data_IF_864824624091
#
_entry.id   IF_864824624091
#
_cell.length_a   1.000
_cell.length_b   1.000
_cell.length_c   1.000
_cell.angle_alpha   90.00
_cell.angle_beta   90.00
_cell.angle_gamma   90.00
#
_symmetry.space_group_name_H-M   'P 1'
#
loop_
_entity.id
_entity.type
_entity.pdbx_description
1 polymer ?
#
# COMPACT_ATOMS: atom_id res chain seq x y z
N UNK A 1 -35.27 4.69 -10.08
CA UNK A 1 -35.32 3.24 -10.17
C UNK A 1 -34.55 2.41 -9.21
N UNK A 2 -34.59 1.59 -8.81
CA UNK A 2 -34.17 1.05 -7.74
C UNK A 2 -32.80 0.29 -8.13
N UNK A 3 -31.82 1.25 -6.86
CA UNK A 3 -30.25 0.51 -6.93
C UNK A 3 -30.06 -0.88 -6.25
N UNK A 4 -30.17 -1.56 -6.71
CA UNK A 4 -29.47 -2.93 -6.10
C UNK A 4 -28.49 -2.94 -5.11
N UNK A 5 -28.53 -2.83 -4.12
CA UNK A 5 -27.81 -3.42 -2.59
C UNK A 5 -28.08 -4.79 -2.38
N UNK A 6 -27.04 -5.61 -3.33
CA UNK A 6 -26.75 -6.97 -3.22
C UNK A 6 -26.01 -7.44 -1.92
N UNK A 7 -26.98 -7.74 -0.94
CA UNK A 7 -26.25 -8.36 0.17
C UNK A 7 -25.57 -9.55 0.01
N UNK A 8 -23.80 -9.55 0.48
CA UNK A 8 -22.92 -10.43 0.23
C UNK A 8 -23.66 -11.56 0.99
N UNK A 9 -23.36 -12.95 -0.15
CA UNK A 9 -23.56 -13.97 0.37
C UNK A 9 -22.61 -14.35 0.52
N UNK A 10 -21.74 -15.08 1.70
CA UNK A 10 -20.52 -15.95 2.13
C UNK A 10 -20.99 -17.19 1.54
N UNK A 11 -20.13 -17.78 0.31
CA UNK A 11 -20.18 -18.58 -0.59
C UNK A 11 -19.98 -19.51 0.01
N UNK A 12 -19.91 -20.87 0.54
CA UNK A 12 -19.23 -21.37 1.13
C UNK A 12 -18.48 -22.78 0.56
N UNK A 13 -17.97 -22.63 -0.71
CA UNK A 13 -16.70 -22.90 -1.35
C UNK A 13 -15.37 -22.57 -1.51
N UNK A 14 -15.75 -20.86 -0.97
CA UNK A 14 -14.23 -19.83 -0.69
C UNK A 14 -13.64 -20.75 0.17
N UNK A 15 -14.47 -21.46 1.13
CA UNK A 15 -13.76 -21.57 2.83
C UNK A 15 -12.82 -23.05 2.49
N UNK A 16 -12.99 -23.97 1.45
CA UNK A 16 -12.82 -25.14 0.75
C UNK A 16 -11.28 -25.18 0.31
N UNK A 17 -11.36 -23.97 -0.84
CA UNK A 17 -10.03 -24.10 -1.33
C UNK A 17 -9.01 -22.85 -0.29
N UNK A 18 -9.47 -22.01 0.98
CA UNK A 18 -7.87 -21.69 1.18
C UNK A 18 -7.64 -23.01 2.41
N UNK A 19 -8.33 -23.76 2.86
CA UNK A 19 -8.26 -25.31 3.78
C UNK A 19 -6.58 -26.07 3.03
N UNK A 20 -7.29 -26.10 1.72
CA UNK A 20 -6.48 -27.03 0.95
C UNK A 20 -5.20 -26.69 0.78
N UNK A 21 -4.74 -25.11 0.59
CA UNK A 21 -3.85 -24.84 0.23
C UNK A 21 -2.73 -24.84 1.59
N UNK A 22 -3.52 -24.52 2.59
CA UNK A 22 -2.34 -24.80 4.22
C UNK A 22 -2.42 -26.33 4.40
N UNK A 23 -2.55 -26.69 3.86
CA UNK A 23 -2.36 -28.53 4.65
C UNK A 23 -1.18 -29.50 3.44
N UNK A 24 -0.99 -28.60 2.31
CA UNK A 24 -0.43 -29.52 1.41
C UNK A 24 1.43 -28.91 1.32
N UNK A 25 1.76 -27.85 1.97
CA UNK A 25 3.23 -27.88 1.88
C UNK A 25 3.84 -28.51 3.23
N UNK A 26 4.02 -29.70 2.89
CA UNK A 26 5.50 -30.79 3.59
C UNK A 26 6.81 -30.13 2.62
N UNK A 27 7.88 -29.76 3.83
CA UNK A 27 8.81 -29.25 3.75
C UNK A 27 9.84 -30.19 3.38
N UNK A 28 10.65 -30.22 2.26
CA UNK A 28 11.35 -31.08 1.20
C UNK A 28 12.91 -30.22 1.49
N UNK A 29 14.07 -30.60 2.36
CA UNK A 29 15.40 -30.53 2.49
C UNK A 29 15.90 -31.34 1.25
N UNK A 30 16.87 -30.97 0.50
CA UNK A 30 18.09 -31.35 0.01
C UNK A 30 19.18 -30.63 0.44
N UNK A 31 20.26 -31.10 0.74
CA UNK A 31 21.31 -31.01 0.98
C UNK A 31 22.61 -31.07 0.63
N UNK A 32 23.71 -30.17 0.54
CA UNK A 32 25.42 -30.15 0.40
C UNK A 32 25.64 -30.97 -0.86
N UNK A 33 26.89 -29.89 -0.70
CA UNK A 33 28.01 -30.25 -2.06
C UNK A 33 29.32 -29.21 -1.81
N UNK A 34 30.10 -29.54 -0.69
CA UNK A 34 31.41 -29.40 -0.65
C UNK A 34 32.62 -28.84 -1.19
N UNK A 35 33.21 -27.95 -0.96
CA UNK A 35 34.53 -27.66 -0.54
C UNK A 35 35.52 -27.27 -2.14
N UNK A 36 35.73 -26.07 -2.54
CA UNK A 36 37.40 -25.86 -1.67
C UNK A 36 37.66 -24.50 -2.34
N UNK A 37 39.11 -23.51 -1.62
CA UNK A 37 39.18 -22.28 -1.90
C UNK A 37 40.11 -21.74 -2.93
N UNK A 38 39.56 -20.45 -3.16
CA UNK A 38 40.96 -19.20 -3.42
C UNK A 38 39.73 -17.55 -3.52
N UNK A 39 41.28 -16.96 -2.98
CA UNK A 39 41.07 -15.63 -3.04
C UNK A 39 39.39 -14.27 -2.67
N UNK A 40 39.86 -13.55 -1.66
CA UNK A 40 39.51 -12.10 -0.95
C UNK A 40 39.30 -11.35 -2.31
N UNK A 41 38.68 -10.74 -2.88
CA UNK A 41 38.73 -9.04 -3.66
C UNK A 41 37.12 -8.63 -3.43
N UNK A 42 36.61 -7.60 -3.47
CA UNK A 42 35.46 -7.23 -3.26
C UNK A 42 34.37 -7.14 -2.47
N UNK A 43 34.47 -6.52 -1.30
CA UNK A 43 33.25 -6.18 -0.16
C UNK A 43 32.08 -6.06 -1.33
N UNK A 44 31.22 -6.81 -1.53
CA UNK A 44 29.89 -6.26 -2.01
C UNK A 44 28.99 -6.39 -0.51
N UNK A 45 28.62 -5.01 -0.28
CA UNK A 45 28.31 -4.77 0.80
C UNK A 45 26.65 -5.48 0.92
N UNK A 46 26.76 -6.22 1.45
CA UNK A 46 25.54 -7.07 2.01
C UNK A 46 24.15 -5.81 1.97
N UNK A 47 23.22 -6.56 1.25
CA UNK A 47 21.72 -5.29 1.03
C UNK A 47 21.72 -4.96 2.58
N UNK A 48 21.56 -3.34 2.51
CA UNK A 48 21.72 -2.37 4.29
C UNK A 48 20.29 -3.65 4.25
N UNK A 49 19.68 -3.58 5.73
CA UNK A 49 18.56 -4.13 6.27
C UNK A 49 17.26 -3.27 5.44
N UNK A 50 16.80 -4.07 4.44
CA UNK A 50 15.55 -3.36 4.45
C UNK A 50 14.49 -2.69 5.22
N UNK A 51 14.97 -1.28 5.56
CA UNK A 51 14.03 -0.20 6.51
C UNK A 51 13.03 0.51 5.81
N UNK A 52 12.39 0.42 5.62
CA UNK A 52 11.76 1.62 5.55
C UNK A 52 12.20 3.13 6.42
N UNK A 53 11.61 4.00 5.72
CA UNK A 53 11.98 5.36 6.04
C UNK A 53 11.12 5.82 7.05
N UNK A 54 11.73 6.23 8.30
CA UNK A 54 11.22 5.88 9.53
C UNK A 54 10.37 7.50 9.75
N UNK A 55 10.07 8.25 8.76
CA UNK A 55 9.46 9.50 8.21
C UNK A 55 8.52 9.77 7.59
N UNK A 56 8.14 8.24 6.97
CA UNK A 56 6.72 8.57 6.33
C UNK A 56 5.63 9.08 6.28
N UNK A 57 5.30 9.85 5.55
CA UNK A 57 3.67 10.55 5.92
C UNK A 57 2.72 9.64 5.05
N UNK A 58 1.77 9.13 6.07
CA UNK A 58 0.84 8.25 5.28
C UNK A 58 -0.67 8.77 5.55
N UNK A 59 -1.48 8.75 4.80
CA UNK A 59 -2.63 8.68 4.84
C UNK A 59 -3.51 7.82 4.77
N UNK A 60 -4.40 7.10 4.98
CA UNK A 60 -5.22 6.26 4.86
C UNK A 60 -6.71 6.76 4.80
N UNK A 61 -7.13 6.25 3.70
CA UNK A 61 -8.63 6.71 3.23
C UNK A 61 -9.48 5.25 3.27
N UNK A 62 -10.24 5.38 4.08
CA UNK A 62 -11.38 4.30 4.69
C UNK A 62 -12.61 4.32 5.25
N UNK A 63 -13.67 4.17 5.16
CA UNK A 63 -15.09 4.62 5.32
C UNK A 63 -15.21 3.93 6.68
N UNK A 64 -14.57 2.38 7.01
CA UNK A 64 -15.24 1.41 8.16
C UNK A 64 -14.10 1.38 9.11
N UNK A 65 -14.93 1.79 10.58
CA UNK A 65 -13.63 2.39 11.62
C UNK A 65 -12.90 0.62 11.89
N UNK A 66 -13.44 -0.14 11.83
CA UNK A 66 -12.96 -1.10 11.71
C UNK A 66 -11.69 -1.63 11.18
N UNK A 67 -11.94 -1.28 9.91
CA UNK A 67 -10.98 -1.67 8.52
C UNK A 67 -9.66 -0.39 9.17
N UNK A 68 -10.02 0.47 9.51
CA UNK A 68 -8.93 2.13 9.98
C UNK A 68 -8.04 1.41 11.01
N UNK A 69 -8.89 0.92 12.01
CA UNK A 69 -8.15 0.33 13.08
C UNK A 69 -7.17 -1.26 12.42
N UNK A 70 -7.84 -2.16 11.81
CA UNK A 70 -6.88 -3.10 11.54
C UNK A 70 -5.30 -2.20 10.96
N UNK A 71 -5.37 -1.47 10.30
CA UNK A 71 -4.71 -0.91 8.92
C UNK A 71 -3.90 0.00 10.30
N UNK A 72 -4.12 0.70 11.39
CA UNK A 72 -3.50 1.33 12.21
C UNK A 72 -2.48 0.53 13.10
N UNK A 73 -3.34 -0.52 13.29
CA UNK A 73 -2.15 -1.54 14.14
C UNK A 73 -1.15 -2.26 13.05
N UNK A 74 -1.45 -2.67 12.24
CA UNK A 74 -0.16 -3.30 10.92
C UNK A 74 1.25 -1.59 10.85
N UNK A 75 0.26 -0.73 10.69
CA UNK A 75 1.26 0.34 10.41
C UNK A 75 1.83 1.03 11.79
N UNK A 76 1.71 0.95 12.76
CA UNK A 76 2.34 0.64 14.21
C UNK A 76 3.43 -0.23 14.77
N UNK A 77 2.53 -1.44 14.11
CA UNK A 77 3.98 -2.95 14.32
C UNK A 77 5.24 -2.47 13.31
N UNK A 78 5.14 -1.93 12.07
CA UNK A 78 5.85 -0.88 11.46
C UNK A 78 6.67 -0.07 11.40
N UNK A 79 6.29 0.62 12.61
CA UNK A 79 7.01 2.00 13.32
C UNK A 79 6.38 3.05 12.59
N UNK A 80 5.35 3.06 12.05
CA UNK A 80 4.84 3.87 11.47
C UNK A 80 3.67 4.37 11.83
N UNK A 81 2.85 5.82 12.01
CA UNK A 81 1.87 6.80 11.62
C UNK A 81 1.05 7.20 10.71
N UNK A 82 -0.35 7.31 11.15
CA UNK A 82 -0.63 7.60 10.25
C UNK A 82 -1.78 8.79 10.47
N UNK A 83 -2.06 9.80 9.22
CA UNK A 83 -3.78 10.46 9.37
C UNK A 83 -4.91 9.49 9.03
N UNK A 84 -5.82 9.67 9.28
CA UNK A 84 -7.19 9.15 8.92
C UNK A 84 -8.63 9.55 8.40
N UNK A 85 -8.85 9.21 7.40
CA UNK A 85 -10.37 10.10 6.22
C UNK A 85 -11.05 9.14 6.11
N UNK A 86 -12.38 9.51 6.12
CA UNK A 86 -13.72 8.43 6.15
C UNK A 86 -14.05 8.20 4.66
N UNK A 87 -13.65 8.83 3.64
CA UNK A 87 -14.30 9.26 2.36
C UNK A 87 -13.00 9.63 1.27
N UNK A 88 -13.22 9.89 0.04
CA UNK A 88 -12.67 10.05 -1.05
C UNK A 88 -12.44 11.91 -1.07
N UNK A 89 -13.60 12.37 -0.72
CA UNK A 89 -13.22 14.23 -0.21
C UNK A 89 -12.43 14.42 0.25
N UNK A 90 -12.62 13.73 1.82
CA UNK A 90 -11.76 14.03 2.75
C UNK A 90 -10.44 13.76 2.51
N UNK A 91 -10.07 12.97 1.70
CA UNK A 91 -8.74 12.49 1.21
C UNK A 91 -8.42 13.55 0.83
N UNK A 92 -8.83 13.88 -0.30
CA UNK A 92 -8.16 15.20 -1.45
C UNK A 92 -8.39 16.32 -0.43
N UNK A 93 -8.84 16.89 0.68
CA UNK A 93 -8.51 17.88 1.48
C UNK A 93 -7.36 17.49 2.65
N UNK A 94 -6.92 16.77 2.75
CA UNK A 94 -6.22 15.94 3.57
C UNK A 94 -4.95 16.26 3.03
N UNK A 95 -4.78 16.04 1.38
CA UNK A 95 -3.84 16.50 0.60
C UNK A 95 -3.64 17.80 0.18
N UNK A 96 -4.61 18.67 0.05
CA UNK A 96 -4.41 20.11 0.00
C UNK A 96 -3.55 20.65 1.53
N UNK A 97 -3.86 20.24 3.05
CA UNK A 97 -3.84 20.90 4.41
C UNK A 97 -2.15 20.64 4.12
N UNK A 98 -1.13 19.19 3.72
CA UNK A 98 -0.07 19.18 3.86
C UNK A 98 0.26 18.16 3.06
N UNK A 99 1.89 17.79 2.57
CA UNK A 99 2.29 16.71 2.14
C UNK A 99 1.99 15.21 2.39
N UNK A 100 1.73 14.28 1.67
CA UNK A 100 1.82 12.90 2.37
C UNK A 100 2.72 12.01 1.41
N UNK A 101 3.90 11.06 1.87
CA UNK A 101 4.51 10.35 0.60
C UNK A 101 4.36 9.35 0.32
N UNK A 102 2.88 8.72 1.17
CA UNK A 102 2.04 7.21 0.25
C UNK A 102 0.39 8.23 1.06
N UNK A 103 -0.31 7.08 0.37
CA UNK A 103 -1.86 7.08 0.07
C UNK A 103 -2.34 5.81 0.44
N UNK A 104 -2.76 5.04 1.49
CA UNK A 104 -4.00 3.64 1.41
C UNK A 104 -5.26 4.27 1.26
N UNK A 105 -5.55 3.97 0.01
CA UNK A 105 -6.93 4.41 -0.21
C UNK A 105 -7.63 2.97 -0.45
N UNK A 106 -8.77 2.70 0.49
CA UNK A 106 -9.90 2.09 -0.36
C UNK A 106 -10.30 2.30 -1.43
N UNK A 107 -10.80 1.34 -2.28
CA UNK A 107 -11.31 1.86 -3.99
C UNK A 107 -12.72 1.55 -3.72
N UNK A 108 -13.35 1.62 -2.45
CA UNK A 108 -14.65 1.98 -2.32
C UNK A 108 -15.40 2.49 -1.14
N UNK A 109 -15.84 3.90 -1.08
CA UNK A 109 -15.96 4.49 0.05
C UNK A 109 -17.40 5.50 -0.17
N UNK A 110 -18.39 5.87 0.34
CA UNK A 110 -19.44 7.07 0.04
C UNK A 110 -19.00 7.89 -0.19
N UNK A 111 -20.27 8.63 -0.71
CA UNK A 111 -19.70 9.94 -0.90
C UNK A 111 -18.41 10.02 -2.49
N UNK A 112 -17.05 9.79 -2.15
CA UNK A 112 -16.58 9.43 -3.39
C UNK A 112 -15.54 8.22 -3.14
N UNK A 113 -15.80 7.22 -3.93
CA UNK A 113 -14.96 6.31 -4.23
C UNK A 113 -13.50 6.60 -4.39
N UNK A 114 -12.71 5.68 -4.20
CA UNK A 114 -10.97 5.64 -4.06
C UNK A 114 -10.47 5.87 -5.81
N UNK A 115 -11.11 5.48 -6.40
CA UNK A 115 -10.59 5.30 -7.94
C UNK A 115 -10.68 6.79 -8.55
N UNK A 116 -11.73 7.37 -7.94
CA UNK A 116 -12.40 8.51 -8.51
C UNK A 116 -11.53 9.78 -7.94
N UNK A 117 -11.16 9.66 -6.61
CA UNK A 117 -10.47 10.47 -5.20
C UNK A 117 -8.97 10.20 -6.35
N UNK A 118 -8.40 9.26 -6.92
CA UNK A 118 -7.05 9.26 -7.04
C UNK A 118 -6.90 9.79 -8.62
N UNK A 119 -8.05 9.84 -9.24
CA UNK A 119 -8.16 10.35 -10.70
C UNK A 119 -7.81 11.92 -10.67
N UNK A 120 -8.58 12.24 -9.43
CA UNK A 120 -8.17 14.05 -8.88
C UNK A 120 -7.02 13.93 -8.66
N UNK A 121 -6.79 13.31 -7.45
CA UNK A 121 -5.44 13.99 -7.02
C UNK A 121 -4.24 13.85 -8.16
N UNK A 122 -4.12 12.39 -9.50
CA UNK A 122 -3.34 12.92 -10.49
C UNK A 122 -3.30 13.51 -11.49
N UNK A 123 -4.67 14.36 -11.48
CA UNK A 123 -5.05 15.71 -12.27
C UNK A 123 -4.94 16.83 -12.22
N UNK A 124 -3.97 17.00 -10.53
CA UNK A 124 -3.75 17.72 -10.02
C UNK A 124 -2.20 18.60 -10.44
N UNK A 125 -1.89 19.93 -10.93
CA UNK A 125 -0.86 20.20 -10.89
C UNK A 125 -0.33 20.59 -9.88
N UNK A 126 0.84 20.47 -9.91
CA UNK A 126 1.71 20.41 -8.39
C UNK A 126 1.43 21.82 -7.84
N UNK A 127 1.34 22.29 -6.85
CA UNK A 127 0.94 23.40 -5.95
C UNK A 127 1.51 24.30 -5.88
N UNK A 128 2.76 23.82 -6.60
CA UNK A 128 3.74 25.63 -6.85
C UNK A 128 4.32 24.98 -7.89
N UNK A 129 4.07 26.05 -8.88
CA UNK A 129 5.11 25.63 -10.33
C UNK A 129 6.55 26.07 -10.03
N UNK A 130 7.27 25.75 -9.24
CA UNK A 130 8.67 25.79 -9.29
C UNK A 130 9.27 24.32 -9.76
N UNK A 131 10.51 24.69 -10.58
CA UNK A 131 11.57 23.53 -11.52
C UNK A 131 11.63 22.15 -10.48
N UNK A 132 11.67 22.36 -9.27
CA UNK A 132 11.83 21.64 -7.94
C UNK A 132 10.58 20.44 -7.89
N UNK A 133 9.68 21.46 -7.83
CA UNK A 133 8.23 20.65 -7.93
C UNK A 133 7.97 19.92 -9.46
N UNK A 134 8.42 20.49 -9.85
CA UNK A 134 8.68 19.43 -11.78
C UNK A 134 9.46 18.25 -11.47
N UNK A 135 10.28 18.15 -10.37
CA UNK A 135 11.20 16.74 -10.40
C UNK A 135 10.84 16.39 -8.87
N UNK A 136 9.96 16.80 -8.38
CA UNK A 136 9.23 16.24 -7.07
C UNK A 136 8.35 14.38 -7.39
N UNK A 137 9.02 13.85 -7.07
CA UNK A 137 8.42 11.90 -7.17
C UNK A 137 6.94 12.02 -6.62
N UNK A 138 5.88 11.89 -7.80
CA UNK A 138 4.57 11.65 -7.10
C UNK A 138 4.28 11.00 -6.59
N UNK A 139 3.17 11.07 -5.24
CA UNK A 139 2.67 10.83 -4.23
C UNK A 139 2.50 9.43 -4.52
N UNK A 140 2.90 8.24 -3.72
CA UNK A 140 2.41 6.95 -3.92
C UNK A 140 0.78 6.35 -3.42
N UNK A 141 0.25 5.96 -3.95
CA UNK A 141 -1.12 5.40 -4.17
C UNK A 141 -1.43 3.94 -3.72
N UNK A 142 -1.29 3.46 -2.85
CA UNK A 142 -1.85 1.98 -2.77
C UNK A 142 -3.68 1.42 -2.57
N UNK A 143 -4.03 1.29 -3.44
CA UNK A 143 -5.89 0.73 -3.26
C UNK A 143 -5.92 -0.60 -2.21
N UNK A 144 -6.54 -0.28 -1.35
CA UNK A 144 -7.30 -1.36 -0.22
C UNK A 144 -8.22 -2.07 -1.12
N UNK A 145 -8.43 -3.25 -1.36
CA UNK A 145 -9.27 -3.67 -2.31
C UNK A 145 -10.34 -5.18 -1.15
N UNK A 146 -11.90 -4.86 -1.52
CA UNK A 146 -12.12 -5.54 -0.84
C UNK A 146 -12.00 -7.28 -1.42
N UNK A 147 -11.38 -7.23 -2.36
CA UNK A 147 -11.56 -8.61 -3.71
C UNK A 147 -10.52 -8.51 -4.36
N UNK A 148 -9.61 -9.59 -4.65
CA UNK A 148 -8.03 -9.93 -5.50
C UNK A 148 -8.45 -9.86 -6.54
N UNK A 149 -9.37 -9.86 -7.38
CA UNK A 149 -9.76 -10.29 -8.45
C UNK A 149 -9.09 -9.74 -9.71
N UNK A 150 -8.33 -9.90 -11.16
CA UNK A 150 -7.54 -9.16 -11.67
C UNK A 150 -8.01 -8.21 -12.17
N UNK A 151 -9.62 -8.27 -12.11
CA UNK A 151 -10.29 -7.06 -12.61
C UNK A 151 -10.60 -5.94 -12.21
N UNK A 152 -10.00 -6.01 -10.57
CA UNK A 152 -10.16 -5.05 -9.61
C UNK A 152 -9.09 -4.16 -9.28
N UNK A 153 -8.08 -4.87 -9.44
CA UNK A 153 -6.46 -4.86 -9.85
C UNK A 153 -6.55 -3.71 -10.91
N UNK A 154 -6.87 -4.10 -11.97
CA UNK A 154 -6.91 -3.34 -13.47
C UNK A 154 -7.38 -2.16 -13.39
N UNK A 155 -9.23 -2.40 -12.52
CA UNK A 155 -9.61 -0.98 -12.09
C UNK A 155 -8.86 0.06 -11.59
N UNK A 156 -8.04 0.08 -10.33
CA UNK A 156 -7.35 0.64 -9.89
C UNK A 156 -6.48 0.95 -10.49
N UNK A 157 -5.32 0.41 -11.10
CA UNK A 157 -4.10 0.85 -11.89
C UNK A 157 -4.57 1.85 -12.83
N UNK A 158 -5.40 1.65 -13.35
CA UNK A 158 -6.48 2.48 -14.48
C UNK A 158 -6.82 3.68 -13.75
N UNK A 159 -7.06 3.40 -13.06
CA UNK A 159 -7.22 5.15 -11.97
C UNK A 159 -5.63 5.80 -12.03
N UNK A 160 -5.10 5.17 -12.27
CA UNK A 160 -3.83 6.05 -11.67
C UNK A 160 -2.85 5.72 -10.15
N UNK A 161 -3.10 4.42 -9.69
CA UNK A 161 -3.28 3.70 -8.43
C UNK A 161 -1.55 3.24 -8.97
N UNK A 162 -0.68 3.02 -7.97
CA UNK A 162 0.63 2.14 -7.66
C UNK A 162 0.74 1.13 -7.61
N UNK A 163 0.18 0.76 -6.68
CA UNK A 163 -0.12 -0.70 -5.97
C UNK A 163 -1.54 -1.26 -5.65
N UNK A 164 -1.43 -2.33 -5.22
CA UNK A 164 -3.09 -2.49 -4.29
C UNK A 164 -2.74 -3.90 -3.58
N UNK A 165 -3.45 -3.94 -2.30
CA UNK A 165 -3.68 -4.91 -1.18
C UNK A 165 -4.97 -5.38 -1.05
N UNK A 166 -5.50 -6.23 -0.62
CA UNK A 166 -6.13 -6.84 -0.71
C UNK A 166 -6.43 -6.62 1.04
N UNK A 167 -7.98 -6.78 0.94
CA UNK A 167 -8.57 -6.69 2.59
C UNK A 167 -8.48 -8.58 3.10
N UNK A 168 -8.34 -8.26 4.30
CA UNK A 168 -8.05 -7.08 5.35
C UNK A 168 -6.38 -7.40 5.07
N UNK A 169 -6.06 -5.98 5.06
CA UNK A 169 -4.70 -5.76 5.54
C UNK A 169 -3.64 -6.63 6.75
N UNK A 170 -3.05 -7.34 6.02
CA UNK A 170 -2.02 -7.95 6.92
C UNK A 170 -0.60 -7.11 7.12
N UNK A 171 0.14 -7.83 8.12
CA UNK A 171 1.59 -7.34 8.21
C UNK A 171 2.19 -7.38 7.26
N UNK A 172 2.38 -8.78 6.69
CA UNK A 172 3.28 -8.88 5.80
C UNK A 172 2.99 -8.49 4.82
N UNK A 173 1.94 -8.63 3.69
CA UNK A 173 1.18 -7.73 2.78
C UNK A 173 1.47 -6.63 2.96
N UNK A 174 1.17 -5.72 4.10
CA UNK A 174 1.80 -4.22 4.10
C UNK A 174 3.33 -3.50 3.88
N UNK A 175 4.05 -4.73 4.67
CA UNK A 175 5.63 -4.70 4.82
C UNK A 175 5.75 -4.76 3.67
N UNK A 176 5.29 -6.29 2.66
CA UNK A 176 6.16 -5.88 1.65
C UNK A 176 5.90 -5.13 0.36
N UNK A 177 4.47 -4.91 0.37
CA UNK A 177 4.12 -3.84 -0.64
C UNK A 177 4.95 -2.37 -0.26
N UNK A 178 5.00 -2.19 0.96
CA UNK A 178 5.98 -0.87 1.38
C UNK A 178 7.44 -0.64 1.17
N UNK A 179 7.98 -1.85 1.30
CA UNK A 179 9.01 -2.06 1.02
C UNK A 179 9.10 -1.98 -1.19
N UNK A 180 8.52 -2.70 -1.53
CA UNK A 180 8.41 -2.37 -3.06
C UNK A 180 8.96 -0.70 -3.27
N UNK A 181 8.04 0.38 -2.59
CA UNK A 181 8.37 1.56 -3.05
C UNK A 181 8.67 2.13 -2.32
N UNK A 182 9.16 1.92 -0.92
CA UNK A 182 10.33 2.75 -0.44
C UNK A 182 11.42 2.22 0.30
N UNK A 183 11.74 1.24 -0.58
CA UNK A 183 13.34 0.87 0.02
C UNK A 183 14.39 1.16 -0.30
N UNK A 184 14.65 2.31 -0.73
CA UNK A 184 16.01 3.52 -0.96
C UNK A 184 15.23 4.76 -1.28
N UNK A 185 13.90 5.25 -0.72
CA UNK A 185 13.34 6.35 -0.85
C UNK A 185 14.44 7.73 0.04
N UNK A 186 15.10 8.30 -0.14
CA UNK A 186 15.56 10.02 0.62
C UNK A 186 14.61 10.47 1.38
N UNK A 187 14.81 10.71 2.50
CA UNK A 187 13.68 11.37 3.27
C UNK A 187 13.23 13.22 2.79
N UNK A 188 11.97 13.32 2.74
CA UNK A 188 11.56 14.38 2.49
C UNK A 188 12.35 15.82 3.05
N UNK A 189 13.00 16.38 2.86
CA UNK A 189 13.46 17.82 3.53
C UNK A 189 12.62 18.52 5.02
N UNK A 190 12.20 18.36 5.53
CA UNK A 190 11.67 18.79 7.08
C UNK A 190 11.67 20.41 6.62
N UNK A 191 10.83 20.82 6.40
CA UNK A 191 10.90 22.40 6.49
C UNK A 191 10.27 22.98 7.65
N UNK A 192 11.43 22.63 9.02
CA UNK A 192 11.23 23.61 9.84
C UNK A 192 10.94 24.88 9.87
N UNK A 193 10.14 25.57 10.25
CA UNK A 193 9.42 27.14 10.63
C UNK A 193 10.34 27.12 11.87
#
# INVERSE_FOLDING_TARGET
GLAACQLKPLHPSALRECIAEVLGRRVSSVATAINSPTRLSGAAAAPAPNLLPGSLRVLVAEDNPVNQKVVHLQLRRLGLSADYVGNGLEALAALEQRPYDLVLMDACMPEMDGLEATRRIRLRPPATPTPEAADAAPIVIIAMTANALSSDRERCLAAGMDDYIAKPVTLDILHATLLRHFSHAAPHPSHAV
#
